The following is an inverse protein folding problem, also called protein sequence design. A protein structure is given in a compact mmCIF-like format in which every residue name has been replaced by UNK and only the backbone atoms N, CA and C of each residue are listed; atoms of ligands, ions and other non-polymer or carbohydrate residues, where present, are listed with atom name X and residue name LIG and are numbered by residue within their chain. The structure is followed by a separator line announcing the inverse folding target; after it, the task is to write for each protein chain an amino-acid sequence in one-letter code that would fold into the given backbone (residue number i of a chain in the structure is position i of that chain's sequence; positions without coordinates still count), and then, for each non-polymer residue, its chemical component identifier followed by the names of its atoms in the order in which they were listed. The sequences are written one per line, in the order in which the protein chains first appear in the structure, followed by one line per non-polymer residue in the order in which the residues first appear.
data_IF_903012945899
#
_entry.id   IF_903012945899
#
_cell.length_a   1.000
_cell.length_b   1.000
_cell.length_c   1.000
_cell.angle_alpha   90.00
_cell.angle_beta   90.00
_cell.angle_gamma   90.00
#
_symmetry.space_group_name_H-M   'P 1'
#
loop_
_entity.id
_entity.type
_entity.pdbx_description
1 polymer ?
#
# COMPACT_ATOMS: atom_id res chain seq x y z
N UNK A 1 -23.33 -10.17 18.04
CA UNK A 1 -21.93 -10.26 17.15
C UNK A 1 -22.34 -11.04 16.13
N UNK A 2 -22.39 -10.35 14.93
CA UNK A 2 -23.59 -11.34 13.45
C UNK A 2 -22.51 -12.07 13.03
N UNK A 3 -22.73 -13.85 12.71
CA UNK A 3 -21.81 -14.69 12.28
C UNK A 3 -21.24 -14.01 10.87
N UNK A 4 -19.78 -14.30 10.50
CA UNK A 4 -19.65 -13.35 9.51
C UNK A 4 -19.58 -15.04 8.77
N UNK A 5 -20.86 -14.70 7.53
CA UNK A 5 -20.84 -16.00 6.70
C UNK A 5 -19.89 -16.37 6.01
N UNK A 6 -19.81 -17.91 6.03
CA UNK A 6 -18.49 -18.60 5.16
C UNK A 6 -18.82 -18.37 3.59
N UNK A 7 -17.56 -17.80 3.27
CA UNK A 7 -18.02 -17.68 1.52
C UNK A 7 -18.44 -18.34 0.29
N UNK A 8 -19.51 -18.90 -0.37
CA UNK A 8 -19.50 -19.91 -0.81
C UNK A 8 -19.46 -18.93 -2.34
N UNK A 9 -19.09 -20.47 -3.33
CA UNK A 9 -19.28 -20.03 -4.47
C UNK A 9 -20.40 -19.23 -5.16
N UNK A 10 -20.36 -17.87 -6.31
CA UNK A 10 -21.46 -17.06 -6.66
C UNK A 10 -21.37 -15.87 -5.80
N UNK A 11 -20.61 -15.66 -4.31
CA UNK A 11 -20.55 -14.50 -3.80
C UNK A 11 -19.30 -13.66 -4.49
N UNK A 12 -19.42 -12.36 -4.66
CA UNK A 12 -18.60 -11.19 -4.79
C UNK A 12 -18.05 -10.89 -3.36
N UNK A 13 -16.50 -10.98 -3.14
CA UNK A 13 -15.72 -10.78 -2.45
C UNK A 13 -14.96 -9.66 -2.78
N UNK A 14 -15.15 -8.38 -1.67
CA UNK A 14 -14.73 -7.15 -2.24
C UNK A 14 -13.66 -6.72 -1.28
N UNK A 15 -12.16 -6.84 -1.52
CA UNK A 15 -11.37 -6.58 -0.67
C UNK A 15 -10.53 -5.77 -0.90
N UNK A 16 -10.31 -4.60 0.03
CA UNK A 16 -10.06 -3.24 0.16
C UNK A 16 -8.54 -2.93 1.31
N UNK A 17 -7.34 -2.36 0.61
CA UNK A 17 -6.66 -2.35 1.50
C UNK A 17 -6.31 -0.27 1.16
N UNK A 18 -5.69 0.14 2.26
CA UNK A 18 -5.53 1.66 2.23
C UNK A 18 -4.11 1.33 3.23
N UNK A 19 -2.98 2.10 2.56
CA UNK A 19 -2.08 2.29 3.33
C UNK A 19 -1.45 3.84 3.26
N UNK A 20 -1.27 4.20 4.54
CA UNK A 20 -0.83 6.02 4.30
C UNK A 20 0.91 5.39 4.66
N UNK A 21 1.65 5.87 4.36
CA UNK A 21 3.38 6.15 4.64
C UNK A 21 3.36 8.06 3.60
N UNK A 22 4.41 8.44 5.15
CA UNK A 22 5.16 9.45 4.35
C UNK A 22 6.56 9.02 4.52
N UNK A 23 7.18 9.56 3.31
CA UNK A 23 8.56 9.26 3.07
C UNK A 23 9.33 10.22 3.68
N UNK A 24 10.11 9.83 4.34
CA UNK A 24 10.81 11.07 5.72
C UNK A 24 12.58 11.31 4.81
N UNK A 25 12.95 9.81 4.44
CA UNK A 25 14.58 10.23 4.22
C UNK A 25 14.36 9.69 2.35
N UNK A 26 14.57 10.72 1.53
CA UNK A 26 14.05 10.10 0.31
C UNK A 26 15.10 9.32 -0.14
N UNK A 27 16.64 9.25 0.07
CA UNK A 27 17.76 8.96 -0.39
C UNK A 27 17.72 7.60 0.04
N UNK A 28 17.46 7.32 1.41
CA UNK A 28 17.09 5.73 1.74
C UNK A 28 16.77 4.87 1.17
N UNK A 29 14.76 5.53 1.11
CA UNK A 29 13.63 5.49 0.46
C UNK A 29 14.64 4.96 -1.06
N UNK A 30 15.01 5.49 -1.89
CA UNK A 30 15.69 5.48 -3.05
C UNK A 30 16.19 3.97 -3.15
N UNK A 31 17.02 4.11 -2.00
CA UNK A 31 18.53 3.00 -1.59
C UNK A 31 17.26 1.71 -1.74
N UNK A 32 16.61 1.64 -0.63
CA UNK A 32 15.88 0.67 -0.42
C UNK A 32 15.06 -0.22 -1.48
N UNK A 33 14.30 1.28 -2.39
CA UNK A 33 13.32 0.37 -4.24
C UNK A 33 14.71 -0.28 -5.06
N UNK A 34 15.68 0.47 -4.72
CA UNK A 34 16.83 -0.43 -5.77
C UNK A 34 17.26 -2.01 -5.31
N UNK A 35 17.10 -2.22 -3.62
CA UNK A 35 17.67 -3.11 -3.30
C UNK A 35 16.51 -4.44 -3.33
N UNK A 36 15.17 -3.71 -3.08
CA UNK A 36 14.29 -4.76 -3.40
C UNK A 36 13.81 -4.98 -5.30
N UNK A 37 14.27 -4.41 -5.85
CA UNK A 37 14.02 -4.37 -7.39
C UNK A 37 14.58 -5.56 -7.64
N UNK A 38 16.34 -5.30 -6.85
CA UNK A 38 17.31 -6.66 -7.22
C UNK A 38 17.05 -7.77 -6.76
N UNK A 39 16.44 -7.48 -5.22
CA UNK A 39 15.71 -8.76 -4.66
C UNK A 39 14.78 -9.79 -5.50
N UNK A 40 14.08 -8.92 -6.41
CA UNK A 40 12.79 -9.70 -6.92
C UNK A 40 13.18 -9.95 -8.45
N UNK A 41 14.22 -9.62 -9.29
CA UNK A 41 14.98 -9.49 -10.37
C UNK A 41 16.43 -9.93 -9.78
N UNK A 42 17.13 -10.94 -9.93
CA UNK A 42 18.41 -11.44 -9.89
C UNK A 42 19.38 -11.13 -10.70
N UNK A 43 19.01 -10.99 -12.54
CA UNK A 43 19.50 -10.75 -13.39
C UNK A 43 19.84 -9.07 -13.24
N UNK A 44 19.25 -8.14 -12.45
CA UNK A 44 19.52 -6.98 -12.76
C UNK A 44 20.77 -6.22 -11.50
N UNK A 45 21.75 -5.73 -12.51
CA UNK A 45 23.08 -5.32 -12.00
C UNK A 45 22.49 -3.94 -11.14
N UNK A 46 23.16 -3.40 -10.47
CA UNK A 46 23.15 -2.04 -9.50
C UNK A 46 23.09 -1.18 -10.25
N UNK A 47 23.70 -0.86 -11.19
CA UNK A 47 23.94 -0.17 -12.27
C UNK A 47 22.95 0.45 -13.09
N UNK A 48 22.24 -0.57 -13.51
CA UNK A 48 20.86 -0.96 -13.97
C UNK A 48 19.88 -0.31 -12.77
N UNK A 49 19.67 -0.97 -11.75
CA UNK A 49 18.78 -0.49 -10.91
C UNK A 49 18.38 1.11 -10.81
N UNK A 50 19.74 1.60 -10.36
CA UNK A 50 20.30 2.63 -10.36
C UNK A 50 19.24 3.59 -11.89
N UNK A 51 19.36 2.96 -13.23
CA UNK A 51 18.97 3.42 -13.92
C UNK A 51 17.82 3.66 -14.15
N UNK A 52 17.23 2.69 -13.73
CA UNK A 52 16.02 2.11 -13.77
C UNK A 52 14.93 3.22 -12.36
N UNK A 53 15.60 3.46 -11.29
CA UNK A 53 15.02 4.17 -10.30
C UNK A 53 15.91 5.34 -9.75
N UNK A 54 15.74 6.25 -10.29
CA UNK A 54 16.55 7.42 -10.01
C UNK A 54 16.16 8.10 -9.18
N UNK A 55 15.51 8.21 -8.99
CA UNK A 55 14.45 9.09 -7.75
C UNK A 55 13.60 9.07 -6.89
N UNK A 56 12.65 9.40 -6.18
CA UNK A 56 11.73 8.81 -5.26
C UNK A 56 10.04 8.45 -6.57
N UNK A 57 10.20 9.26 -7.30
CA UNK A 57 9.24 9.13 -8.60
C UNK A 57 9.31 7.56 -8.78
N UNK A 58 10.50 7.34 -9.62
CA UNK A 58 10.19 6.33 -10.12
C UNK A 58 10.58 5.07 -9.03
N UNK A 59 11.12 5.45 -7.90
CA UNK A 59 11.12 4.38 -6.57
C UNK A 59 9.52 3.80 -6.52
N UNK A 60 8.83 4.99 -6.58
CA UNK A 60 7.53 4.79 -5.75
C UNK A 60 6.36 3.85 -6.87
N UNK A 61 6.33 4.71 -8.29
CA UNK A 61 6.35 3.39 -9.49
C UNK A 61 6.78 2.08 -8.98
N UNK A 62 8.08 1.73 -8.99
CA UNK A 62 8.30 0.69 -9.43
C UNK A 62 7.97 -0.50 -7.80
N UNK A 63 7.85 0.26 -6.82
CA UNK A 63 7.43 -0.92 -6.16
C UNK A 63 5.78 -1.17 -5.67
N UNK A 64 5.17 0.35 -6.33
CA UNK A 64 3.36 -0.42 -6.33
C UNK A 64 3.41 -1.02 -7.31
N UNK A 65 3.73 -0.97 -8.97
CA UNK A 65 3.77 -1.74 -9.82
C UNK A 65 3.88 -3.40 -9.62
N UNK A 66 5.43 -3.29 -9.19
CA UNK A 66 5.40 -4.75 -8.28
C UNK A 66 5.21 -5.87 -7.64
N UNK A 67 5.20 -4.52 -6.04
CA UNK A 67 4.58 -5.16 -5.04
C UNK A 67 2.81 -5.04 -4.64
N UNK A 68 2.51 -3.82 -5.36
CA UNK A 68 1.25 -2.90 -4.87
C UNK A 68 1.41 -2.46 -3.35
N UNK A 69 2.25 -2.19 -2.91
CA UNK A 69 3.05 -1.57 -1.77
C UNK A 69 4.31 -0.71 -1.60
N UNK A 70 4.57 0.03 -0.88
CA UNK A 70 5.55 0.81 -0.84
C UNK A 70 7.02 0.83 -0.20
N UNK A 71 6.89 -0.59 0.49
CA UNK A 71 7.46 -1.14 1.48
C UNK A 71 7.59 -2.75 1.31
N UNK A 72 8.77 -3.34 0.92
CA UNK A 72 8.84 -4.74 0.28
C UNK A 72 8.39 -5.58 1.85
N UNK A 73 8.52 -5.01 3.20
CA UNK A 73 8.44 -6.04 3.80
C UNK A 73 6.96 -4.93 4.88
N UNK A 74 5.86 -5.21 5.14
CA UNK A 74 5.21 -4.13 5.58
C UNK A 74 5.09 -4.21 7.10
N UNK A 75 5.33 -2.71 7.36
CA UNK A 75 5.11 -2.87 8.95
C UNK A 75 3.89 -2.74 9.32
N UNK A 76 3.25 -3.53 10.56
CA UNK A 76 2.37 -2.89 11.19
C UNK A 76 2.58 -1.35 11.83
N UNK A 77 1.43 -0.75 11.91
CA UNK A 77 1.59 0.70 12.15
C UNK A 77 2.19 0.63 13.92
N UNK A 78 3.89 0.97 13.70
CA UNK A 78 4.35 0.92 15.23
C UNK A 78 3.97 2.73 15.66
N UNK A 79 3.93 3.44 14.92
CA UNK A 79 3.67 5.22 14.79
C UNK A 79 2.50 5.29 15.86
N UNK A 80 2.75 6.22 16.85
CA UNK A 80 1.60 7.43 17.94
C UNK A 80 1.52 8.25 16.52
N UNK A 81 -0.68 8.36 16.42
CA UNK A 81 -0.63 9.50 15.80
C UNK A 81 0.18 10.89 15.90
N UNK A 82 0.52 11.64 14.74
CA UNK A 82 1.60 12.55 14.86
C UNK A 82 2.84 12.62 14.74
N UNK A 83 3.20 11.61 15.41
CA UNK A 83 4.74 10.95 15.42
C UNK A 83 5.63 10.51 13.96
N UNK A 84 6.33 11.46 13.78
CA UNK A 84 6.89 10.80 12.34
C UNK A 84 8.40 9.37 12.92
N UNK A 85 7.91 8.61 12.14
CA UNK A 85 9.83 7.64 12.31
C UNK A 85 10.40 7.91 11.53
N UNK A 86 11.28 8.33 11.86
CA UNK A 86 12.65 8.83 11.02
C UNK A 86 13.72 8.10 10.84
N UNK A 87 14.12 6.74 11.44
CA UNK A 87 14.96 6.36 11.49
C UNK A 87 14.88 4.67 11.24
N UNK A 88 13.26 4.99 10.54
CA UNK A 88 13.25 3.13 9.60
C UNK A 88 14.31 2.71 8.89
N UNK A 89 14.75 1.70 8.71
CA UNK A 89 15.45 1.54 7.11
C UNK A 89 15.37 1.49 5.66
N UNK A 90 13.98 1.95 5.58
CA UNK A 90 13.39 2.12 4.25
C UNK A 90 13.07 3.48 3.94
N UNK A 91 13.48 4.33 4.77
CA UNK A 91 13.31 5.93 4.70
C UNK A 91 11.85 6.21 4.74
N UNK A 92 11.00 4.98 5.19
CA UNK A 92 9.22 5.31 5.48
C UNK A 92 8.80 5.63 6.85
N UNK A 93 7.69 6.64 6.95
CA UNK A 93 7.42 6.36 8.37
C UNK A 93 5.78 6.26 8.19
N UNK A 94 5.41 5.00 8.57
CA UNK A 94 4.08 4.90 7.90
C UNK A 94 3.06 5.28 9.30
N UNK A 95 1.86 5.91 8.62
CA UNK A 95 0.75 6.85 9.28
C UNK A 95 -0.83 5.62 9.21
N UNK A 96 -0.83 4.70 8.94
CA UNK A 96 -1.59 4.22 9.18
C UNK A 96 -2.13 2.51 8.15
N UNK A 97 -2.79 1.61 8.26
CA UNK A 97 -3.33 0.93 7.41
C UNK A 97 -4.01 -0.09 7.71
N UNK A 98 -5.33 0.06 6.84
CA UNK A 98 -6.97 -0.32 7.00
C UNK A 98 -7.48 -1.34 5.88
N UNK A 99 -7.66 -2.63 6.36
CA UNK A 99 -8.10 -3.54 5.59
C UNK A 99 -9.86 -3.89 5.52
N UNK A 100 -10.05 -3.87 4.41
CA UNK A 100 -11.84 -4.25 4.53
C UNK A 100 -12.34 -5.23 3.84
N UNK A 101 -12.70 -6.24 4.05
CA UNK A 101 -13.49 -7.37 3.79
C UNK A 101 -14.73 -7.25 3.54
N UNK A 102 -15.56 -7.11 2.38
CA UNK A 102 -16.82 -6.99 1.80
C UNK A 102 -17.49 -8.39 1.12
N UNK A 103 -18.20 -9.12 2.12
CA UNK A 103 -19.08 -9.91 0.95
C UNK A 103 -20.66 -9.50 0.75
N UNK A 104 -20.76 -10.16 -0.46
CA UNK A 104 -21.97 -9.75 -1.52
C UNK A 104 -21.68 -8.22 -1.44
N UNK A 105 -20.26 -7.23 -1.78
CA UNK A 105 -20.77 -6.10 -2.29
C UNK A 105 -22.01 -5.80 -2.87
N UNK A 106 -22.62 -4.97 -2.37
CA UNK A 106 -23.74 -4.35 -4.01
C UNK A 106 -22.75 -3.74 -4.58
N UNK A 107 -21.53 -2.71 -4.30
CA UNK A 107 -21.08 -1.82 -5.23
C UNK A 107 -19.71 -2.32 -5.63
N UNK A 108 -19.22 -3.62 -6.11
CA UNK A 108 -18.01 -3.74 -5.89
C UNK A 108 -17.32 -3.11 -6.97
N UNK A 109 -15.79 -2.18 -6.67
CA UNK A 109 -15.03 -2.02 -7.97
C UNK A 109 -15.13 -2.06 -9.38
N UNK A 110 -15.28 -3.22 -9.29
CA UNK A 110 -15.15 -3.77 -10.83
C UNK A 110 -16.43 -3.12 -11.98
N UNK A 111 -17.73 -2.51 -10.99
CA UNK A 111 -18.80 -2.52 -11.90
C UNK A 111 -18.84 -0.99 -12.35
N UNK A 112 -17.92 -0.38 -11.46
CA UNK A 112 -18.18 1.14 -11.93
C UNK A 112 -16.47 1.77 -11.81
N UNK A 113 -15.61 0.87 -11.92
CA UNK A 113 -14.13 1.54 -12.25
C UNK A 113 -13.41 2.56 -10.79
N UNK A 114 -12.31 2.88 -10.96
CA UNK A 114 -11.38 3.75 -9.99
C UNK A 114 -12.73 5.04 -9.66
N UNK A 115 -13.36 5.48 -10.66
CA UNK A 115 -13.91 6.62 -10.65
C UNK A 115 -15.13 6.07 -9.74
N UNK A 116 -14.92 6.55 -7.99
CA UNK A 116 -16.12 6.87 -7.52
C UNK A 116 -16.14 7.68 -7.42
N UNK A 117 -17.67 7.70 -6.86
CA UNK A 117 -18.75 8.88 -6.29
C UNK A 117 -17.55 9.83 -5.47
N UNK A 118 -17.57 11.21 -5.37
CA UNK A 118 -17.32 11.54 -4.19
C UNK A 118 -17.68 11.59 -2.94
N UNK A 119 -18.98 10.93 -3.08
CA UNK A 119 -19.74 11.08 -1.75
C UNK A 119 -19.35 9.38 -0.96
N UNK A 120 -18.64 8.68 -1.83
CA UNK A 120 -18.32 7.26 -1.37
C UNK A 120 -15.95 7.34 -1.12
N UNK A 121 -16.42 7.46 -0.16
CA UNK A 121 -14.65 7.01 0.68
C UNK A 121 -14.86 5.68 1.27
N UNK A 122 -13.96 4.42 1.04
CA UNK A 122 -14.23 3.27 1.54
C UNK A 122 -13.54 3.24 2.22
N UNK A 123 -12.72 4.01 2.89
CA UNK A 123 -12.12 4.20 4.07
C UNK A 123 -12.62 5.35 5.01
N UNK A 124 -13.80 5.80 4.64
CA UNK A 124 -14.32 6.88 5.35
C UNK A 124 -13.80 6.51 7.04
N UNK A 125 -13.81 7.31 7.95
CA UNK A 125 -14.61 7.15 9.01
C UNK A 125 -15.71 7.25 9.42
N UNK A 126 -17.04 6.25 9.60
CA UNK A 126 -17.73 6.81 9.84
C UNK A 126 -18.46 7.83 11.08
N UNK A 127 -19.56 8.94 10.41
CA UNK A 127 -19.64 9.85 11.73
C UNK A 127 -19.66 9.21 12.88
N UNK A 128 -18.85 9.52 14.03
CA UNK A 128 -19.55 9.06 15.66
C UNK A 128 -18.55 8.47 16.03
N UNK A 129 -17.19 7.24 15.48
CA UNK A 129 -16.02 7.00 15.95
C UNK A 129 -14.87 7.56 16.98
#
# INVERSE_FOLDING_TARGET
MDEIPVPTAGMTISVRTRQDVVIVDPERFVASARAAYREASPEITEERAAEDIRDVYDAVWALLDRFGRLAANAPGSTGLPGQRILDRPDGLSPAGERKHIVLNDPQPLQDYGCFMPEEYDPFAIPPGA
#
